data_IF_548647888255
#
_entry.id   IF_548647888255
#
_cell.length_a   1.000
_cell.length_b   1.000
_cell.length_c   1.000
_cell.angle_alpha   90.00
_cell.angle_beta   90.00
_cell.angle_gamma   90.00
#
_symmetry.space_group_name_H-M   'P 1'
#
loop_
_entity.id
_entity.type
_entity.pdbx_description
1 polymer ?
#
# COMPACT_ATOMS: atom_id res chain seq x y z
N UNK A 1 -18.37 2.62 7.07
CA UNK A 1 -17.85 3.00 5.99
C UNK A 1 -16.44 1.91 5.82
N UNK A 2 -16.16 1.20 4.83
CA UNK A 2 -15.07 0.13 4.53
C UNK A 2 -14.24 1.37 4.42
N UNK A 3 -12.70 1.31 5.52
CA UNK A 3 -11.45 1.60 5.24
C UNK A 3 -10.97 1.69 4.17
N UNK A 4 -10.23 2.33 3.59
CA UNK A 4 -9.38 2.41 2.62
C UNK A 4 -8.23 1.81 2.71
N UNK A 5 -7.91 0.14 1.82
CA UNK A 5 -6.91 -0.48 2.10
C UNK A 5 -5.60 0.28 1.24
N UNK A 6 -4.28 0.45 1.21
CA UNK A 6 -3.28 0.68 0.50
C UNK A 6 -2.50 -0.26 0.60
N UNK A 7 -2.42 -1.03 -0.63
CA UNK A 7 -1.76 -2.15 -0.62
C UNK A 7 -0.12 -1.63 -1.55
N UNK A 8 1.30 -1.72 -0.40
CA UNK A 8 2.42 -1.23 -1.10
C UNK A 8 3.72 -2.20 -1.03
N UNK A 9 4.53 -2.51 -1.82
CA UNK A 9 5.35 -2.91 -1.40
C UNK A 9 7.00 -2.56 -0.37
N UNK A 10 7.07 -3.67 0.88
CA UNK A 10 7.90 -3.22 1.79
C UNK A 10 8.93 -3.13 1.41
N UNK A 11 10.02 -2.05 1.30
CA UNK A 11 11.67 -1.77 2.02
C UNK A 11 12.21 -2.61 3.13
N UNK A 12 13.46 -3.04 2.69
CA UNK A 12 14.44 -3.56 3.44
C UNK A 12 14.19 -2.93 4.81
N UNK A 13 14.30 -3.54 6.49
CA UNK A 13 13.85 -2.95 7.36
C UNK A 13 15.00 -1.34 7.70
N UNK A 14 14.19 -0.45 7.65
CA UNK A 14 12.45 -0.18 8.51
C UNK A 14 11.41 -0.57 7.43
N UNK A 15 10.51 -1.21 7.42
CA UNK A 15 9.61 -1.40 6.24
C UNK A 15 9.29 0.17 6.07
N UNK A 16 9.66 0.72 4.76
CA UNK A 16 9.17 2.11 3.92
C UNK A 16 8.71 1.74 3.03
N UNK A 17 7.75 3.05 2.76
CA UNK A 17 7.53 2.99 1.23
C UNK A 17 8.53 3.67 0.38
N UNK A 18 8.94 2.37 -0.78
CA UNK A 18 9.73 2.72 -1.46
C UNK A 18 9.62 3.06 -3.04
N UNK A 19 8.18 2.58 -3.55
CA UNK A 19 7.61 2.51 -4.88
C UNK A 19 7.16 3.63 -4.90
N UNK A 20 7.86 4.23 -6.66
CA UNK A 20 6.38 5.24 -6.54
C UNK A 20 5.38 5.19 -7.22
N UNK A 21 4.81 4.25 -7.22
CA UNK A 21 3.78 3.86 -7.92
C UNK A 21 1.99 3.91 -6.79
N UNK A 22 2.40 3.16 -5.69
CA UNK A 22 1.98 3.63 -4.43
C UNK A 22 2.22 4.99 -3.37
N UNK A 23 2.98 5.63 -3.98
CA UNK A 23 3.86 6.71 -3.50
C UNK A 23 2.53 7.77 -3.78
N UNK A 24 1.85 7.66 -5.09
CA UNK A 24 0.71 8.38 -5.75
C UNK A 24 -0.53 8.55 -5.18
N UNK A 25 -1.06 7.50 -4.46
CA UNK A 25 -2.65 7.33 -4.11
C UNK A 25 -1.84 7.80 -2.58
N UNK A 26 -0.58 7.02 -1.73
CA UNK A 26 -0.28 7.48 -0.50
C UNK A 26 -0.61 9.34 -0.39
N UNK A 27 -0.12 10.11 -1.20
CA UNK A 27 -0.16 11.16 -0.86
C UNK A 27 -1.13 11.98 -1.35
N UNK A 28 -2.26 11.56 -2.45
CA UNK A 28 -3.89 12.03 -2.56
C UNK A 28 -4.64 11.34 -1.02
N UNK A 29 -3.86 10.55 -0.93
CA UNK A 29 -5.13 10.18 0.68
C UNK A 29 -4.94 11.03 1.86
N UNK A 30 -3.35 11.09 1.98
CA UNK A 30 -3.22 11.77 2.76
C UNK A 30 -3.74 13.44 2.86
N UNK A 31 -3.53 13.87 1.70
CA UNK A 31 -3.76 15.15 0.87
C UNK A 31 -5.18 15.46 1.50
N UNK A 32 -6.26 14.44 1.05
CA UNK A 32 -7.82 14.45 1.36
C UNK A 32 -7.96 14.45 2.89
N UNK A 33 -7.01 13.86 3.61
CA UNK A 33 -7.56 13.59 5.03
C UNK A 33 -8.08 12.33 5.28
N UNK A 34 -8.62 11.17 4.02
CA UNK A 34 -8.78 9.69 4.07
C UNK A 34 -8.79 9.30 4.59
N UNK A 35 -8.72 8.46 5.84
CA UNK A 35 -8.37 7.67 6.53
C UNK A 35 -8.02 6.24 5.82
N UNK A 36 -6.94 5.39 6.21
CA UNK A 36 -6.36 4.54 5.74
C UNK A 36 -5.26 3.82 6.04
N UNK A 37 -5.64 2.59 5.59
CA UNK A 37 -4.43 1.33 6.24
C UNK A 37 -3.29 1.14 5.38
N UNK A 38 -2.73 1.08 5.46
CA UNK A 38 -1.44 0.57 4.75
C UNK A 38 -0.79 -1.11 4.95
N UNK A 39 -1.17 -1.76 3.71
CA UNK A 39 -1.19 -3.32 4.01
C UNK A 39 0.55 -3.75 2.82
N UNK A 40 1.11 -4.32 3.85
CA UNK A 40 2.88 -4.40 2.97
C UNK A 40 2.60 -6.13 2.39
N UNK A 41 2.87 -5.83 1.00
CA UNK A 41 2.65 -7.71 0.52
C UNK A 41 4.45 -7.18 -0.46
N UNK A 42 4.70 -8.13 -0.06
CA UNK A 42 6.20 -8.40 -0.58
C UNK A 42 5.76 -8.70 -2.30
N UNK A 43 7.05 -8.50 -3.28
CA UNK A 43 6.97 -8.60 -4.86
C UNK A 43 6.42 -9.98 -4.77
N UNK A 44 6.99 -10.97 -4.62
CA UNK A 44 7.04 -12.20 -5.26
C UNK A 44 5.38 -12.51 -5.11
N UNK A 45 4.84 -12.09 -3.82
CA UNK A 45 2.89 -12.95 -3.19
C UNK A 45 1.82 -12.03 -3.99
N UNK A 46 2.82 -10.60 -4.30
CA UNK A 46 1.79 -9.38 -4.67
C UNK A 46 0.44 -10.55 -6.20
N UNK A 47 1.44 -10.68 -6.83
CA UNK A 47 0.11 -11.33 -7.81
C UNK A 47 -0.53 -12.41 -7.37
N UNK A 48 -0.48 -13.29 -6.80
CA UNK A 48 -1.07 -14.78 -6.46
C UNK A 48 -1.78 -13.85 -5.09
N UNK A 49 -1.44 -12.67 -4.10
CA UNK A 49 -2.48 -12.72 -2.92
C UNK A 49 -3.44 -11.34 -3.78
N UNK A 50 -2.90 -10.69 -4.95
CA UNK A 50 -4.68 -9.90 -5.85
C UNK A 50 -5.22 -11.00 -6.41
N UNK A 51 -4.70 -12.45 -6.59
CA UNK A 51 -6.21 -13.48 -7.15
C UNK A 51 -7.10 -13.61 -6.31
N UNK A 52 -6.61 -13.93 -4.91
CA UNK A 52 -6.85 -14.10 -4.22
C UNK A 52 -8.37 -13.69 -3.51
N UNK A 53 -8.09 -12.60 -3.55
CA UNK A 53 -9.23 -10.89 -3.02
C UNK A 53 -10.51 -11.33 -4.02
#
# INVERSE_FOLDING_TARGET
MSQVILYDIPSKEPKTCWSLNPWKPRLILNYKGIDYKTEWVEYPDLAPYFKSL
#
